data_IF_568001472262
#
_entry.id   IF_568001472262
#
_cell.length_a   1.000
_cell.length_b   1.000
_cell.length_c   1.000
_cell.angle_alpha   90.00
_cell.angle_beta   90.00
_cell.angle_gamma   90.00
#
_symmetry.space_group_name_H-M   'P 1'
#
loop_
_entity.id
_entity.type
_entity.pdbx_description
1 polymer ?
#
# COMPACT_ATOMS: atom_id res chain seq x y z
N UNK A 1 24.12 30.83 -28.71
CA UNK A 1 22.90 31.94 -28.30
C UNK A 1 23.13 31.65 -27.07
N UNK A 2 22.31 32.64 -26.42
CA UNK A 2 22.09 32.64 -25.15
C UNK A 2 21.84 31.14 -24.06
N UNK A 3 22.27 31.17 -22.79
CA UNK A 3 21.82 29.60 -22.14
C UNK A 3 19.96 30.35 -21.39
N UNK A 4 19.56 29.36 -21.67
CA UNK A 4 17.98 29.40 -21.36
C UNK A 4 17.77 29.91 -19.67
N UNK A 5 17.30 30.86 -19.48
CA UNK A 5 17.21 31.54 -18.06
C UNK A 5 16.31 30.31 -17.24
N UNK A 6 16.75 29.54 -16.18
CA UNK A 6 15.86 29.00 -15.29
C UNK A 6 14.66 29.58 -14.94
N UNK A 7 13.61 28.24 -15.05
CA UNK A 7 12.28 28.80 -14.46
C UNK A 7 12.30 28.71 -12.58
N UNK A 8 11.08 28.79 -12.21
CA UNK A 8 10.50 28.77 -11.39
C UNK A 8 10.43 26.82 -10.85
N UNK A 9 10.16 26.45 -11.79
CA UNK A 9 10.46 24.59 -11.72
C UNK A 9 11.74 23.69 -11.85
N UNK A 10 12.71 24.57 -12.48
CA UNK A 10 13.87 24.04 -12.71
C UNK A 10 14.71 24.15 -10.91
N UNK A 11 13.84 25.34 -10.41
CA UNK A 11 14.46 25.56 -8.74
C UNK A 11 13.95 24.59 -8.12
N UNK A 12 12.66 24.72 -7.61
CA UNK A 12 11.78 23.64 -7.45
C UNK A 12 12.45 21.81 -7.52
N UNK A 13 12.85 21.47 -8.71
CA UNK A 13 13.49 20.20 -9.22
C UNK A 13 14.43 20.10 -8.65
N UNK A 14 15.26 20.95 -8.84
CA UNK A 14 16.76 21.32 -8.07
C UNK A 14 16.56 20.96 -6.59
N UNK A 15 15.71 21.14 -5.91
CA UNK A 15 15.22 20.45 -4.85
C UNK A 15 14.73 19.88 -3.79
N UNK A 16 13.61 19.67 -5.02
CA UNK A 16 12.83 18.13 -4.74
C UNK A 16 13.61 17.01 -5.39
N UNK A 17 14.31 16.23 -4.81
CA UNK A 17 15.36 14.88 -5.08
C UNK A 17 14.98 13.72 -3.83
N UNK A 18 15.22 12.63 -4.65
CA UNK A 18 15.17 11.56 -3.94
C UNK A 18 16.38 12.03 -2.55
N UNK A 19 17.43 11.83 -2.33
CA UNK A 19 18.12 12.32 -1.51
C UNK A 19 17.65 13.79 -0.27
N UNK A 20 16.94 14.69 -0.80
CA UNK A 20 16.45 15.82 0.20
C UNK A 20 15.52 15.28 1.11
N UNK A 21 14.56 14.55 -0.03
CA UNK A 21 13.26 13.34 0.90
C UNK A 21 13.93 12.25 1.93
N UNK A 22 14.62 11.62 1.26
CA UNK A 22 14.91 9.99 1.89
C UNK A 22 16.18 10.28 3.00
N UNK A 23 16.95 11.65 2.99
CA UNK A 23 17.91 11.59 3.46
C UNK A 23 17.79 12.27 4.73
N UNK A 24 16.60 12.79 4.71
CA UNK A 24 16.12 13.66 5.94
C UNK A 24 16.26 13.04 7.06
N UNK A 25 16.75 12.97 8.26
CA UNK A 25 16.27 11.91 9.13
C UNK A 25 15.16 12.31 10.29
N UNK A 26 14.33 12.97 9.67
CA UNK A 26 12.27 12.82 10.29
C UNK A 26 11.75 12.31 8.96
N UNK A 27 12.23 11.50 7.51
CA UNK A 27 11.57 11.08 6.76
C UNK A 27 11.34 9.58 7.29
N UNK A 28 10.44 9.19 8.31
CA UNK A 28 11.08 7.82 8.95
C UNK A 28 9.87 7.57 9.17
N UNK A 29 8.56 7.45 8.60
CA UNK A 29 6.99 7.47 8.49
C UNK A 29 6.68 7.71 9.75
N UNK A 30 6.85 8.17 11.25
CA UNK A 30 6.38 9.07 12.57
C UNK A 30 5.17 9.68 12.54
N UNK A 31 4.25 9.46 13.24
CA UNK A 31 2.96 10.08 12.71
C UNK A 31 2.14 9.57 11.96
N UNK A 32 2.94 8.78 10.94
CA UNK A 32 1.25 8.22 10.11
C UNK A 32 1.16 6.73 10.28
N UNK A 33 -0.18 6.57 10.30
CA UNK A 33 -1.00 5.61 10.41
C UNK A 33 -0.76 4.53 9.29
N UNK A 34 -0.60 3.29 8.71
CA UNK A 34 -0.88 2.16 7.70
C UNK A 34 -1.76 1.54 7.77
N UNK A 35 -2.50 0.81 6.99
CA UNK A 35 -3.07 -0.42 7.49
C UNK A 35 -2.93 -1.36 5.58
N UNK A 36 -2.08 -2.67 6.41
CA UNK A 36 -2.16 -3.80 5.74
C UNK A 36 -3.42 -4.21 5.44
N UNK A 37 -4.15 -4.37 4.09
CA UNK A 37 -5.53 -5.30 4.20
C UNK A 37 -5.01 -6.28 3.22
N UNK A 38 -4.53 -7.70 4.01
CA UNK A 38 -3.72 -8.70 3.41
C UNK A 38 -4.18 -9.62 4.55
N UNK A 39 -3.46 -10.81 4.90
CA UNK A 39 -3.92 -12.33 5.27
C UNK A 39 -3.44 -12.47 7.09
N UNK A 40 -3.09 -11.21 7.21
CA UNK A 40 -2.78 -11.11 8.48
C UNK A 40 -1.49 -10.73 9.09
N UNK A 41 -0.71 -10.45 10.42
CA UNK A 41 0.72 -10.18 10.64
C UNK A 41 1.31 -10.62 11.58
N UNK A 42 2.02 -11.56 11.56
CA UNK A 42 2.94 -12.44 12.95
C UNK A 42 2.93 -11.46 13.43
N UNK A 43 2.95 -10.49 14.72
CA UNK A 43 3.50 -9.36 15.47
C UNK A 43 5.12 -9.80 16.03
N UNK A 44 4.90 -11.02 16.49
CA UNK A 44 6.25 -11.24 17.67
C UNK A 44 7.13 -11.67 16.22
N UNK A 45 7.45 -12.39 15.12
CA UNK A 45 8.18 -12.54 13.91
C UNK A 45 8.80 -10.73 13.78
N UNK A 46 7.66 -10.15 13.61
CA UNK A 46 8.48 -8.42 13.29
C UNK A 46 9.11 -7.77 14.19
N UNK A 47 8.43 -8.00 15.47
CA UNK A 47 8.74 -6.93 16.65
C UNK A 47 10.30 -7.48 17.26
N UNK A 48 10.58 -8.78 17.09
CA UNK A 48 11.74 -9.52 17.76
C UNK A 48 12.71 -9.24 16.32
N UNK A 49 12.22 -9.42 14.66
CA UNK A 49 13.42 -8.93 14.35
C UNK A 49 13.93 -7.38 13.98
N UNK A 50 13.05 -6.62 14.22
CA UNK A 50 13.34 -5.10 14.39
C UNK A 50 14.08 -4.95 15.71
N UNK A 51 13.45 -5.31 16.67
CA UNK A 51 14.65 -5.16 18.08
C UNK A 51 16.14 -5.77 17.94
N UNK A 52 16.01 -6.30 17.71
CA UNK A 52 17.37 -7.34 17.29
C UNK A 52 17.80 -6.33 16.04
N UNK A 53 17.44 -5.91 15.31
CA UNK A 53 18.20 -5.16 14.28
C UNK A 53 18.34 -3.49 15.24
N UNK A 54 18.08 -3.20 16.36
CA UNK A 54 18.24 -1.84 17.00
C UNK A 54 17.17 -0.94 16.67
N UNK A 55 16.18 -1.22 15.68
CA UNK A 55 15.27 -0.32 15.14
C UNK A 55 14.02 -0.41 15.94
N UNK A 56 13.27 -0.71 17.26
CA UNK A 56 12.38 -0.83 17.97
C UNK A 56 11.35 -0.40 17.15
N UNK A 57 9.80 -1.21 16.36
CA UNK A 57 8.89 -0.95 15.52
C UNK A 57 7.77 -0.32 16.79
N UNK A 58 6.97 0.33 16.27
CA UNK A 58 5.46 0.71 17.30
C UNK A 58 4.96 -0.77 17.09
N UNK A 59 4.27 -1.12 18.09
CA UNK A 59 3.29 -2.16 18.43
C UNK A 59 2.25 -2.44 17.16
N UNK A 60 2.09 -3.47 16.69
CA UNK A 60 1.23 -3.79 15.79
C UNK A 60 -0.27 -4.11 16.00
N UNK A 61 -1.03 -3.30 15.69
CA UNK A 61 -2.56 -3.42 16.20
C UNK A 61 -3.50 -4.21 15.19
N UNK A 62 -4.12 -4.40 14.98
CA UNK A 62 -5.14 -4.69 13.64
C UNK A 62 -6.83 -6.05 13.93
N UNK A 63 -7.45 -6.54 12.93
CA UNK A 63 -8.67 -6.92 13.28
C UNK A 63 -8.37 -8.04 12.50
N UNK A 64 -9.24 -9.29 12.52
CA UNK A 64 -10.01 -10.26 11.48
C UNK A 64 -11.17 -10.11 11.07
N UNK A 65 -11.36 -10.33 9.64
CA UNK A 65 -12.66 -10.01 8.82
C UNK A 65 -13.14 -10.95 8.66
N UNK A 66 -14.52 -11.50 8.47
CA UNK A 66 -14.81 -12.38 8.01
C UNK A 66 -16.15 -12.15 6.77
N UNK A 67 -16.64 -12.91 5.78
CA UNK A 67 -18.03 -12.31 5.32
C UNK A 67 -19.01 -12.27 6.22
N UNK A 68 -20.16 -11.67 5.62
CA UNK A 68 -21.07 -11.38 6.27
C UNK A 68 -21.87 -12.72 6.58
N UNK A 69 -22.26 -12.29 8.35
CA UNK A 69 -23.74 -13.42 8.37
C UNK A 69 -24.79 -13.32 8.45
N UNK A 70 -25.36 -14.66 7.32
CA UNK A 70 -26.92 -14.17 7.17
C UNK A 70 -27.47 -13.81 8.11
N UNK A 71 -28.36 -13.00 7.72
CA UNK A 71 -29.36 -12.22 8.81
C UNK A 71 -30.27 -13.40 9.11
N UNK A 72 -30.23 -13.93 10.91
CA UNK A 72 -31.58 -14.71 10.87
C UNK A 72 -32.71 -14.30 10.80
N UNK A 73 -32.92 -13.02 10.77
CA UNK A 73 -34.42 -12.87 10.72
C UNK A 73 -34.96 -11.74 9.15
N UNK A 74 -33.81 -12.72 7.83
CA UNK A 74 -34.34 -12.43 6.47
C UNK A 74 -34.04 -11.02 5.74
N UNK A 75 -33.32 -10.30 6.44
CA UNK A 75 -32.50 -8.86 6.23
C UNK A 75 -31.57 -8.96 5.25
N UNK A 76 -31.09 -7.86 4.93
CA UNK A 76 -29.52 -7.73 4.08
C UNK A 76 -28.58 -8.12 4.96
N UNK A 77 -27.82 -8.73 4.59
CA UNK A 77 -26.53 -9.36 5.31
C UNK A 77 -25.55 -8.13 6.03
N UNK A 78 -25.98 -7.81 7.05
CA UNK A 78 -24.90 -6.64 7.77
C UNK A 78 -23.39 -7.61 7.56
N UNK A 79 -22.08 -6.76 7.72
CA UNK A 79 -21.10 -6.88 7.91
C UNK A 79 -20.46 -7.38 9.24
N UNK A 80 -20.13 -8.68 9.32
CA UNK A 80 -20.13 -9.28 10.86
C UNK A 80 -19.04 -8.26 11.52
N UNK A 81 -19.10 -7.69 12.70
CA UNK A 81 -18.01 -7.09 13.67
C UNK A 81 -16.67 -8.17 13.32
N UNK A 82 -15.84 -7.54 12.98
CA UNK A 82 -14.27 -7.96 13.01
C UNK A 82 -14.07 -8.74 14.25
N UNK A 83 -13.08 -9.57 14.53
CA UNK A 83 -12.46 -10.56 15.48
C UNK A 83 -11.35 -9.65 16.16
N UNK A 84 -11.20 -9.85 17.15
CA UNK A 84 -9.82 -9.27 17.54
C UNK A 84 -7.85 -9.94 17.07
N UNK A 85 -7.33 -9.32 16.65
CA UNK A 85 -6.06 -9.96 16.16
C UNK A 85 -5.77 -10.33 17.83
N UNK A 86 -5.36 -11.23 17.40
CA UNK A 86 -4.49 -11.40 18.92
C UNK A 86 -2.35 -11.96 18.67
N UNK A 87 -2.36 -11.05 17.49
CA UNK A 87 -0.96 -10.61 17.13
C UNK A 87 -0.50 -11.96 15.76
N UNK A 88 -1.23 -13.00 15.35
CA UNK A 88 -0.81 -14.00 14.59
C UNK A 88 -1.67 -13.35 13.13
N UNK A 89 -1.01 -14.34 12.15
CA UNK A 89 -1.54 -14.41 10.77
C UNK A 89 -2.35 -15.26 10.61
N UNK A 90 -3.59 -15.65 9.29
CA UNK A 90 -3.41 -16.90 8.88
C UNK A 90 -2.70 -17.12 7.55
N UNK A 91 -1.90 -16.50 6.97
CA UNK A 91 -0.58 -17.10 6.12
C UNK A 91 0.45 -16.01 6.30
N UNK A 92 1.50 -16.49 5.94
CA UNK A 92 2.72 -15.67 5.48
C UNK A 92 2.80 -14.05 4.83
N UNK A 93 2.04 -14.01 3.96
CA UNK A 93 2.33 -13.19 2.67
C UNK A 93 1.95 -11.81 3.83
N UNK A 94 1.20 -11.49 4.48
CA UNK A 94 0.61 -10.47 4.82
C UNK A 94 2.24 -9.80 5.80
N UNK A 95 2.38 -10.64 6.71
CA UNK A 95 3.84 -10.06 7.11
C UNK A 95 4.92 -9.84 6.35
N UNK A 96 5.17 -10.94 5.73
CA UNK A 96 6.37 -10.45 4.06
C UNK A 96 6.01 -9.03 3.97
N UNK A 97 4.89 -8.55 3.55
CA UNK A 97 4.07 -7.09 3.26
C UNK A 97 4.46 -5.87 4.33
N UNK A 98 4.24 -6.21 5.30
CA UNK A 98 4.21 -5.57 6.68
C UNK A 98 5.94 -5.14 6.99
N UNK A 99 6.67 -6.26 6.75
CA UNK A 99 8.01 -6.50 6.92
C UNK A 99 8.85 -5.09 5.97
N UNK A 100 7.64 -5.39 4.64
CA UNK A 100 8.62 -4.53 3.74
C UNK A 100 8.11 -2.55 4.48
N UNK A 101 7.11 -2.73 4.46
CA UNK A 101 6.83 -1.41 5.07
C UNK A 101 7.53 -0.67 6.40
N UNK A 102 7.84 -1.81 7.10
CA UNK A 102 8.58 -1.12 8.17
C UNK A 102 10.54 -1.25 8.06
N UNK A 103 10.51 -2.12 6.62
CA UNK A 103 12.06 -1.89 7.36
C UNK A 103 12.12 -0.30 6.28
N UNK A 104 11.34 0.26 5.26
CA UNK A 104 11.68 1.35 4.91
C UNK A 104 10.85 2.81 5.84
N UNK A 105 9.88 2.49 6.26
CA UNK A 105 9.64 3.63 7.39
C UNK A 105 9.44 3.33 8.61
N UNK A 106 9.92 3.13 9.81
CA UNK A 106 9.99 1.90 10.33
C UNK A 106 9.06 2.59 12.36
N UNK A 107 9.03 3.85 11.95
CA UNK A 107 8.41 4.61 12.83
C UNK A 107 6.83 4.70 12.27
N UNK A 108 6.34 4.33 11.70
CA UNK A 108 4.80 4.27 11.00
C UNK A 108 4.40 3.58 12.28
N UNK A 109 2.66 4.34 12.47
CA UNK A 109 1.49 3.23 12.95
C UNK A 109 0.97 2.15 12.29
N UNK A 110 1.45 0.62 12.27
CA UNK A 110 1.10 -0.06 11.36
C UNK A 110 -0.59 -0.99 12.02
N UNK A 111 -1.25 -1.09 10.94
CA UNK A 111 -2.45 -2.13 11.57
C UNK A 111 -2.63 -3.08 10.82
N UNK A 112 -2.90 -4.25 11.08
CA UNK A 112 -3.14 -5.48 10.25
C UNK A 112 -4.88 -5.71 10.08
N UNK A 113 -5.05 -5.86 9.09
CA UNK A 113 -5.99 -6.69 8.10
C UNK A 113 -6.57 -7.81 7.69
N UNK A 114 -6.95 -8.61 8.60
CA UNK A 114 -6.67 -9.85 8.03
C UNK A 114 -8.08 -10.50 7.56
N UNK A 115 -8.35 -10.29 5.80
CA UNK A 115 -8.81 -10.47 5.21
C UNK A 115 -9.34 -11.70 4.16
N UNK A 116 -8.49 -12.89 4.48
CA UNK A 116 -8.75 -14.15 4.42
C UNK A 116 -8.53 -15.08 5.76
N UNK A 117 -8.61 -14.88 6.82
CA UNK A 117 -8.75 -15.42 8.01
C UNK A 117 -8.43 -16.86 7.82
N UNK A 118 -8.76 -17.78 8.92
CA UNK A 118 -8.11 -19.40 8.64
C UNK A 118 -8.57 -20.03 7.46
N UNK A 119 -9.77 -19.57 6.64
CA UNK A 119 -10.40 -20.21 5.77
C UNK A 119 -9.46 -19.84 4.28
N UNK A 120 -8.92 -18.55 4.12
CA UNK A 120 -7.92 -18.81 3.20
C UNK A 120 -8.38 -17.99 1.99
N UNK A 121 -9.80 -17.91 1.64
CA UNK A 121 -10.91 -17.42 1.13
C UNK A 121 -11.01 -15.96 1.40
N UNK A 122 -10.94 -14.92 0.00
CA UNK A 122 -10.69 -13.40 0.47
C UNK A 122 -12.03 -13.04 -0.51
N UNK A 123 -13.13 -12.65 -0.42
CA UNK A 123 -14.49 -11.75 -0.94
C UNK A 123 -14.34 -10.38 -0.64
N UNK A 124 -14.91 -9.68 -1.37
CA UNK A 124 -14.69 -8.36 -1.84
C UNK A 124 -15.20 -7.91 -0.48
N UNK A 125 -16.54 -7.97 -0.45
CA UNK A 125 -17.05 -7.98 0.46
C UNK A 125 -16.81 -7.73 1.89
N UNK A 126 -15.52 -8.37 2.17
CA UNK A 126 -14.61 -8.78 3.28
C UNK A 126 -13.65 -7.39 3.20
N UNK A 127 -13.06 -7.41 2.45
CA UNK A 127 -12.00 -6.36 1.39
C UNK A 127 -12.89 -4.50 1.76
N UNK A 128 -14.03 -4.57 1.15
CA UNK A 128 -14.61 -2.75 1.21
C UNK A 128 -15.13 -2.87 3.00
N UNK A 129 -15.30 -4.06 3.53
CA UNK A 129 -15.16 -3.90 5.57
C UNK A 129 -14.23 -3.52 6.33
N UNK A 130 -12.89 -4.43 5.57
CA UNK A 130 -11.68 -4.06 6.29
C UNK A 130 -11.34 -2.66 5.79
N UNK A 131 -11.07 -2.07 4.67
CA UNK A 131 -11.24 -0.64 4.14
C UNK A 131 -11.89 0.64 4.89
N UNK A 132 -13.20 0.40 4.64
CA UNK A 132 -14.21 1.25 5.69
C UNK A 132 -13.81 0.77 7.41
N UNK A 133 -13.18 0.05 7.84
CA UNK A 133 -12.61 -0.38 8.98
C UNK A 133 -11.41 0.65 9.55
N UNK A 134 -10.73 0.45 8.72
CA UNK A 134 -9.20 1.32 8.60
C UNK A 134 -9.59 2.61 8.43
N UNK A 135 -10.25 3.31 7.29
CA UNK A 135 -10.80 4.82 7.71
C UNK A 135 -11.66 5.27 8.71
N UNK A 136 -12.59 4.27 9.48
CA UNK A 136 -13.33 5.03 10.05
C UNK A 136 -13.03 4.76 11.85
N UNK A 137 -12.19 3.43 12.08
CA UNK A 137 -11.67 3.03 13.44
C UNK A 137 -10.33 3.78 13.66
N UNK A 138 -9.80 3.49 12.57
CA UNK A 138 -7.98 3.23 13.12
C UNK A 138 -7.44 4.78 11.95
N UNK A 139 -8.51 5.16 11.65
CA UNK A 139 -8.03 6.68 10.84
C UNK A 139 -6.86 6.59 9.97
N UNK A 140 -6.56 5.68 9.70
CA UNK A 140 -5.48 5.49 8.66
C UNK A 140 -4.87 6.50 7.58
N UNK A 141 -3.78 6.87 7.35
CA UNK A 141 -3.39 7.62 6.02
C UNK A 141 -3.06 7.70 5.10
N UNK A 142 -2.34 5.71 5.18
CA UNK A 142 -2.10 5.11 4.42
C UNK A 142 -2.87 3.56 4.06
N UNK A 143 -3.13 2.89 2.67
CA UNK A 143 -4.03 1.62 2.96
C UNK A 143 -3.09 0.76 1.72
N UNK A 144 -2.47 0.09 2.18
CA UNK A 144 -1.64 -1.18 1.18
C UNK A 144 -2.79 -2.49 0.49
N UNK A 145 -2.88 -2.80 -0.41
CA UNK A 145 -3.64 -3.98 -1.01
C UNK A 145 -2.84 -4.76 -2.04
N UNK A 146 -2.57 -5.45 -1.60
CA UNK A 146 -0.88 -6.34 -2.19
C UNK A 146 -1.79 -7.75 -2.43
N UNK A 147 -3.16 -7.75 -2.84
CA UNK A 147 -4.61 -8.27 -2.98
C UNK A 147 -4.75 -8.03 -4.23
N UNK A 148 -5.11 -8.94 -5.29
CA UNK A 148 -6.20 -8.59 -6.44
C UNK A 148 -7.12 -9.91 -7.18
N UNK A 149 -8.16 -9.41 -7.66
CA UNK A 149 -8.96 -10.12 -8.39
C UNK A 149 -8.87 -10.06 -10.00
N UNK A 150 -8.35 -11.42 -10.76
CA UNK A 150 -8.36 -10.93 -11.87
C UNK A 150 -9.78 -10.48 -12.14
N UNK A 151 -9.75 -10.13 -13.55
CA UNK A 151 -11.23 -9.28 -14.35
C UNK A 151 -12.50 -10.44 -14.57
N UNK A 152 -11.67 -11.87 -15.16
CA UNK A 152 -12.67 -12.56 -15.72
C UNK A 152 -13.30 -13.50 -13.70
N UNK A 153 -12.84 -13.16 -13.13
CA UNK A 153 -13.32 -13.25 -11.54
C UNK A 153 -13.83 -12.56 -11.16
N UNK A 154 -13.91 -11.37 -11.50
CA UNK A 154 -14.56 -10.17 -10.85
C UNK A 154 -15.74 -9.87 -12.26
N UNK A 155 -16.63 -10.77 -13.06
CA UNK A 155 -17.08 -10.23 -13.93
C UNK A 155 -18.71 -9.82 -13.00
N UNK A 156 -18.91 -9.98 -11.66
CA UNK A 156 -19.90 -9.04 -11.53
C UNK A 156 -20.02 -7.90 -11.02
N UNK A 157 -20.78 -7.15 -12.06
CA UNK A 157 -20.99 -5.89 -11.89
C UNK A 157 -21.12 -5.28 -10.81
N UNK A 158 -22.47 -5.46 -9.88
CA UNK A 158 -22.48 -5.03 -8.40
C UNK A 158 -20.72 -4.97 -7.78
N UNK A 159 -20.48 -6.19 -7.54
CA UNK A 159 -19.24 -6.11 -6.56
C UNK A 159 -17.87 -5.15 -7.09
N UNK A 160 -17.57 -5.17 -8.35
CA UNK A 160 -17.03 -4.26 -8.71
C UNK A 160 -17.16 -2.70 -8.70
N UNK A 161 -18.75 -2.90 -8.87
CA UNK A 161 -18.70 -1.07 -8.31
C UNK A 161 -18.89 -0.47 -7.15
N UNK A 162 -19.50 -1.42 -5.96
CA UNK A 162 -18.92 -1.79 -4.95
C UNK A 162 -18.19 -1.23 -4.36
N UNK A 163 -16.54 -2.13 -5.02
CA UNK A 163 -15.39 -1.94 -4.60
C UNK A 163 -14.81 -0.69 -4.94
N UNK A 164 -14.92 -0.60 -6.09
CA UNK A 164 -14.90 0.71 -6.51
C UNK A 164 -14.67 2.12 -5.75
N UNK A 165 -16.52 2.10 -5.36
CA UNK A 165 -16.84 3.20 -4.49
C UNK A 165 -16.74 3.19 -3.39
N UNK A 166 -16.03 2.35 -2.77
CA UNK A 166 -15.33 2.28 -1.64
C UNK A 166 -13.35 2.69 -1.75
N UNK A 167 -12.99 2.37 -2.65
CA UNK A 167 -11.42 3.02 -3.37
C UNK A 167 -11.72 4.35 -3.15
N UNK A 168 -13.13 5.23 -4.22
CA UNK A 168 -13.51 6.38 -4.29
C UNK A 168 -13.83 6.76 -3.21
N UNK A 169 -14.35 6.44 -1.91
CA UNK A 169 -14.18 6.90 -0.47
C UNK A 169 -13.17 7.32 0.22
N UNK A 170 -12.26 6.05 0.12
CA UNK A 170 -10.87 6.62 0.76
C UNK A 170 -10.38 7.70 -0.20
N UNK A 171 -10.10 7.77 -1.00
CA UNK A 171 -9.48 8.85 -1.89
C UNK A 171 -9.90 10.63 -1.35
N UNK A 172 -11.52 10.34 -1.48
CA UNK A 172 -12.35 11.68 -0.73
C UNK A 172 -12.02 12.38 0.89
N UNK A 173 -11.60 10.97 1.29
CA UNK A 173 -10.94 11.22 2.49
C UNK A 173 -9.84 11.14 2.53
N UNK A 174 -9.41 11.89 1.48
CA UNK A 174 -7.93 12.23 1.48
C UNK A 174 -6.48 11.21 2.09
N UNK A 175 -7.39 9.39 1.98
CA UNK A 175 -6.48 8.20 2.43
C UNK A 175 -6.01 7.96 0.88
N UNK A 176 -4.11 7.59 1.50
CA UNK A 176 -3.67 6.94 0.00
C UNK A 176 -3.61 5.43 -0.18
N UNK A 177 -4.38 5.13 -1.18
CA UNK A 177 -5.33 3.66 -1.57
C UNK A 177 -3.79 2.92 -2.65
N UNK A 178 -2.76 2.24 -2.08
CA UNK A 178 -2.04 1.68 -2.90
C UNK A 178 -2.67 -0.25 -3.43
N UNK A 179 -2.29 -0.37 -4.73
CA UNK A 179 -2.87 -1.41 -5.02
C UNK A 179 -2.07 -2.38 -5.78
N UNK A 180 -1.27 -3.95 -5.84
CA UNK A 180 -1.09 -4.22 -7.02
C UNK A 180 -1.62 -4.46 -8.11
N UNK A 181 -0.68 -4.53 -9.17
CA UNK A 181 -1.32 -4.92 -10.61
C UNK A 181 -1.45 -6.67 -9.99
N UNK A 182 -1.35 -7.20 -11.72
CA UNK A 182 -1.27 -9.01 -11.25
C UNK A 182 0.07 -9.06 -11.58
N UNK A 183 0.54 -9.94 -11.30
CA UNK A 183 1.98 -10.69 -11.26
C UNK A 183 1.83 -10.92 -13.08
N UNK A 184 1.08 -10.91 -14.29
CA UNK A 184 1.33 -11.53 -15.00
C UNK A 184 0.72 -9.66 -16.01
N UNK A 185 0.76 -9.04 -15.15
CA UNK A 185 0.58 -7.70 -16.49
C UNK A 185 1.34 -7.28 -17.34
N UNK A 186 1.06 -6.59 -18.56
CA UNK A 186 -0.02 -6.53 -19.05
C UNK A 186 -1.18 -7.49 -19.41
N UNK A 187 -0.93 -8.88 -19.41
CA UNK A 187 -1.52 -9.69 -19.98
C UNK A 187 -2.66 -9.80 -18.94
N UNK A 188 -2.83 -9.89 -17.74
CA UNK A 188 -4.13 -10.19 -16.78
C UNK A 188 -4.22 -9.13 -16.03
N UNK A 189 -5.17 -8.37 -16.60
CA UNK A 189 -6.07 -7.25 -15.70
C UNK A 189 -6.83 -7.87 -14.42
N UNK A 190 -6.13 -7.11 -13.23
CA UNK A 190 -6.68 -7.38 -11.86
C UNK A 190 -7.35 -5.99 -11.14
N UNK A 191 -7.86 -6.48 -10.29
CA UNK A 191 -8.58 -5.12 -9.34
C UNK A 191 -8.42 -5.30 -7.92
N UNK A 192 -8.18 -4.21 -7.46
CA UNK A 192 -8.42 -2.89 -7.19
C UNK A 192 -7.31 -2.35 -8.44
N UNK A 193 -6.20 -2.65 -8.35
CA UNK A 193 -5.23 -1.47 -9.39
C UNK A 193 -5.88 -1.02 -10.45
N UNK A 194 -6.72 -2.15 -11.19
CA UNK A 194 -7.27 -0.88 -12.38
C UNK A 194 -8.51 -0.10 -12.47
N UNK A 195 -8.53 -0.18 -10.81
CA UNK A 195 -9.49 1.56 -10.77
C UNK A 195 -8.61 2.45 -10.39
N UNK A 196 -7.30 2.80 -10.90
CA UNK A 196 -6.53 3.83 -10.83
C UNK A 196 -7.54 5.52 -11.70
N UNK A 197 -7.83 6.65 -11.24
CA UNK A 197 -6.70 7.09 -10.40
C UNK A 197 -7.18 7.10 -8.49
N UNK A 198 -8.42 6.68 -8.15
CA UNK A 198 -8.16 7.57 -7.37
C UNK A 198 -7.60 6.32 -6.08
N UNK A 199 -6.77 5.93 -6.85
CA UNK A 199 -5.78 4.68 -5.51
C UNK A 199 -4.39 5.18 -6.80
N UNK A 200 -3.28 4.62 -5.52
CA UNK A 200 -1.65 4.43 -6.54
C UNK A 200 -1.62 2.76 -7.11
N UNK A 201 -1.78 2.88 -8.48
CA UNK A 201 -0.94 1.34 -8.74
C UNK A 201 -0.03 0.68 -9.06
N UNK A 202 0.19 -0.15 -8.47
CA UNK A 202 1.68 -0.54 -8.27
C UNK A 202 1.93 -1.83 -9.49
N UNK A 203 3.20 -1.75 -10.39
CA UNK A 203 3.52 -3.36 -11.22
C UNK A 203 5.17 -3.15 -10.25
N UNK A 204 5.73 -4.92 -10.52
CA UNK A 204 6.95 -4.64 -10.24
C UNK A 204 8.13 -4.05 -11.29
N UNK A 205 8.84 -3.65 -10.81
CA UNK A 205 10.15 -3.37 -11.57
C UNK A 205 11.25 -3.89 -10.74
N UNK A 206 12.31 -4.10 -12.08
CA UNK A 206 13.97 -4.65 -11.44
C UNK A 206 14.75 -3.13 -10.57
N UNK A 207 14.43 -3.49 -9.82
CA UNK A 207 15.53 -2.06 -8.98
C UNK A 207 16.39 -2.68 -7.96
N UNK A 208 17.38 -1.96 -7.73
CA UNK A 208 18.53 -2.39 -7.29
C UNK A 208 18.13 -1.61 -5.25
N UNK A 209 17.94 -0.96 -5.53
CA UNK A 209 17.47 0.30 -4.39
C UNK A 209 16.12 -0.14 -4.10
N UNK A 210 15.87 -0.74 -2.35
CA UNK A 210 14.47 -0.33 -1.99
C UNK A 210 13.83 0.96 -2.23
N UNK A 211 14.24 2.06 -2.35
CA UNK A 211 13.56 3.11 -2.26
C UNK A 211 13.40 3.28 -4.02
N UNK A 212 14.22 2.02 -4.67
CA UNK A 212 13.85 3.20 -6.58
C UNK A 212 12.34 2.49 -6.93
N UNK A 213 11.59 3.43 -7.55
CA UNK A 213 10.16 3.32 -8.38
C UNK A 213 10.68 3.93 -9.74
N UNK A 214 9.56 4.01 -10.39
CA UNK A 214 9.27 4.71 -11.89
C UNK A 214 7.95 5.51 -11.65
N UNK A 215 7.57 6.29 -12.50
CA UNK A 215 6.42 6.30 -13.37
C UNK A 215 6.26 5.83 -14.42
N UNK A 216 5.49 4.82 -14.82
CA UNK A 216 5.33 4.15 -16.19
C UNK A 216 4.39 3.56 -16.34
N UNK A 217 3.33 4.73 -16.52
CA UNK A 217 1.66 4.10 -16.89
C UNK A 217 1.59 2.98 -18.44
N UNK A 218 1.07 1.88 -17.98
CA UNK A 218 0.66 0.74 -18.70
C UNK A 218 -0.44 0.37 -18.69
N UNK A 219 -1.21 0.62 -19.61
CA UNK A 219 -2.85 0.55 -19.03
C UNK A 219 -3.35 1.39 -18.20
N UNK A 220 -4.08 0.96 -17.00
CA UNK A 220 -4.32 1.38 -15.61
C UNK A 220 -3.22 1.45 -14.63
N UNK A 221 -2.44 0.79 -14.78
CA UNK A 221 -1.23 0.76 -13.75
C UNK A 221 0.04 2.28 -13.93
N UNK A 222 0.26 3.07 -12.76
CA UNK A 222 0.91 4.11 -12.90
C UNK A 222 2.45 4.29 -12.78
N UNK A 223 2.74 3.09 -11.20
CA UNK A 223 3.82 3.18 -11.22
C UNK A 223 4.24 1.63 -11.29
N UNK A 224 5.63 1.77 -11.03
CA UNK A 224 6.44 0.34 -10.70
C UNK A 224 7.53 0.42 -9.59
N UNK A 225 7.68 -0.70 -8.82
CA UNK A 225 8.80 -0.28 -7.97
C UNK A 225 9.36 -1.23 -7.44
N UNK A 226 9.88 -1.72 -6.27
CA UNK A 226 11.65 -2.65 -5.99
C UNK A 226 10.55 -3.84 -5.70
N UNK A 227 10.51 -4.87 -6.90
CA UNK A 227 9.76 -5.91 -6.62
C UNK A 227 10.25 -6.87 -5.43
N UNK A 228 10.85 -7.17 -4.62
CA UNK A 228 11.25 -8.08 -3.76
C UNK A 228 11.23 -8.07 -2.60
N UNK A 229 10.91 -8.74 -1.53
CA UNK A 229 10.89 -8.90 -0.05
C UNK A 229 12.17 -9.41 0.62
N UNK A 230 11.96 -9.81 1.71
CA UNK A 230 13.29 -9.68 2.89
C UNK A 230 12.49 -10.69 3.98
N UNK A 231 11.68 -11.06 3.95
CA UNK A 231 11.65 -12.29 5.02
C UNK A 231 10.37 -13.43 4.11
N UNK A 232 10.74 -14.36 4.26
CA UNK A 232 9.69 -15.64 3.97
C UNK A 232 10.47 -15.93 2.12
N UNK A 233 10.16 -17.51 1.89
CA UNK A 233 10.55 -18.49 1.58
C UNK A 233 10.37 -17.74 -0.27
N UNK A 234 9.80 -17.22 -0.78
CA UNK A 234 9.13 -16.37 -1.93
C UNK A 234 9.55 -14.65 -1.96
N UNK A 235 10.11 -14.18 -1.02
CA UNK A 235 10.68 -12.89 -0.69
C UNK A 235 11.62 -12.30 -2.01
N UNK A 236 12.39 -13.35 -2.63
CA UNK A 236 13.31 -13.07 -3.36
C UNK A 236 12.95 -12.88 -4.98
N UNK A 237 11.71 -13.64 -4.94
CA UNK A 237 11.23 -13.38 -6.14
C UNK A 237 10.17 -12.57 -6.66
N UNK A 238 10.75 -11.34 -7.47
CA UNK A 238 10.01 -10.28 -8.30
C UNK A 238 8.19 -10.55 -8.61
N UNK A 239 7.78 -9.62 -7.14
CA UNK A 239 6.36 -9.81 -7.61
C UNK A 239 5.49 -8.35 -7.58
N UNK A 240 4.39 -7.98 -7.95
CA UNK A 240 3.77 -7.08 -7.41
C UNK A 240 2.96 -6.46 -5.90
N UNK A 241 3.26 -7.93 -5.28
CA UNK A 241 2.86 -7.68 -3.57
C UNK A 241 3.97 -7.08 -2.87
N UNK A 242 5.54 -7.55 -3.46
CA UNK A 242 5.89 -6.63 -3.03
C UNK A 242 6.74 -5.60 -3.41
N UNK A 243 5.70 -5.01 -4.55
CA UNK A 243 6.45 -3.48 -5.09
C UNK A 243 5.61 -2.41 -4.74
N UNK A 244 4.10 -3.13 -4.28
CA UNK A 244 2.95 -2.08 -3.66
C UNK A 244 3.53 -1.84 -2.17
N UNK A 245 4.15 -2.57 -1.56
CA UNK A 245 4.38 -1.76 0.20
C UNK A 245 5.79 -1.16 0.03
N UNK A 246 6.26 -1.49 -0.87
CA UNK A 246 7.91 -0.44 -0.98
C UNK A 246 7.10 1.10 -1.62
N UNK A 247 6.57 1.02 -2.63
CA UNK A 247 5.96 2.50 -2.69
C UNK A 247 4.90 3.33 -1.50
N UNK A 248 4.09 2.24 -0.83
CA UNK A 248 3.59 2.73 0.22
C UNK A 248 4.09 2.97 1.39
N UNK A 249 5.31 2.65 1.59
CA UNK A 249 6.51 3.09 2.65
C UNK A 249 6.96 4.12 1.76
N UNK A 250 7.60 4.45 1.02
CA UNK A 250 7.88 5.74 0.17
C UNK A 250 7.46 6.73 0.72
N UNK A 251 6.05 6.77 0.02
CA UNK A 251 4.89 7.24 0.46
C UNK A 251 4.57 7.75 2.46
N UNK A 252 4.45 7.28 2.86
CA UNK A 252 4.84 6.66 4.38
C UNK A 252 5.99 7.71 4.90
N UNK A 253 6.96 7.88 4.41
CA UNK A 253 8.10 8.50 4.18
C UNK A 253 8.11 10.18 4.12
N UNK A 254 7.74 10.26 3.01
CA UNK A 254 7.04 11.60 2.30
C UNK A 254 5.83 12.18 3.41
N UNK A 255 4.76 11.31 4.02
CA UNK A 255 3.85 12.09 5.00
C UNK A 255 4.57 12.32 6.13
N UNK A 256 5.47 11.96 6.55
CA UNK A 256 5.72 11.93 7.59
C UNK A 256 6.99 13.25 7.82
N UNK A 257 6.78 14.32 6.74
CA UNK A 257 7.49 15.21 6.39
C UNK A 257 6.55 16.48 6.43
N UNK A 258 5.04 15.55 5.84
CA UNK A 258 4.23 16.60 5.46
C UNK A 258 2.56 15.76 5.58
N UNK A 259 2.12 15.63 6.82
CA UNK A 259 1.43 15.01 6.97
C UNK A 259 -0.15 14.64 6.41
N UNK A 260 -0.48 16.14 5.74
CA UNK A 260 -1.80 16.74 5.35
C UNK A 260 -1.64 16.44 3.94
N UNK A 261 -0.88 16.33 3.27
CA UNK A 261 -0.59 15.71 2.07
C UNK A 261 -1.74 15.14 1.30
N UNK A 262 -2.21 15.51 0.24
CA UNK A 262 -3.32 14.47 -0.63
C UNK A 262 -3.21 13.96 -1.49
N UNK A 263 -3.71 12.94 -1.63
CA UNK A 263 -3.47 11.98 -2.81
C UNK A 263 -2.90 12.05 -4.19
N UNK A 264 -3.37 13.20 -4.49
CA UNK A 264 -2.86 13.57 -6.03
C UNK A 264 -1.51 14.21 -5.87
N UNK A 265 -1.62 15.42 -4.41
CA UNK A 265 -0.14 15.28 -4.55
C UNK A 265 0.87 14.44 -4.50
N UNK A 266 0.47 13.38 -3.61
CA UNK A 266 1.47 12.47 -3.56
C UNK A 266 2.03 11.76 -4.88
N UNK A 267 1.01 11.57 -5.65
CA UNK A 267 1.20 11.56 -7.10
C UNK A 267 1.99 12.39 -7.67
N UNK A 268 1.52 14.08 -7.40
CA UNK A 268 2.86 14.28 -8.03
C UNK A 268 3.66 14.43 -7.99
N UNK A 269 3.85 14.28 -6.00
CA UNK A 269 5.60 14.16 -5.89
C UNK A 269 6.30 13.09 -6.20
N UNK A 270 5.61 11.74 -6.39
CA UNK A 270 6.26 10.60 -6.95
C UNK A 270 6.83 10.46 -8.04
N UNK A 271 5.98 11.09 -9.22
CA UNK A 271 6.32 11.63 -10.38
C UNK A 271 7.69 12.47 -10.81
N UNK A 272 7.57 13.80 -9.67
CA UNK A 272 8.38 14.56 -9.41
C UNK A 272 9.95 13.90 -9.29
N UNK A 273 9.90 12.70 -8.23
CA UNK A 273 11.33 12.47 -7.90
C UNK A 273 11.63 11.61 -8.39
N UNK A 274 10.50 10.64 -9.30
CA UNK A 274 11.16 9.82 -10.82
C UNK A 274 11.66 10.89 -11.48
N UNK A 275 11.00 11.44 -11.89
CA UNK A 275 11.66 12.91 -13.35
C UNK A 275 13.20 13.17 -12.97
N UNK A 276 13.43 13.38 -11.75
CA UNK A 276 14.37 14.00 -11.00
C UNK A 276 15.98 12.97 -10.83
N UNK A 277 15.28 12.00 -10.46
CA UNK A 277 16.54 10.84 -10.14
C UNK A 277 17.20 10.35 -11.94
N UNK A 278 16.13 10.59 -13.20
CA UNK A 278 15.81 10.68 -14.52
C UNK A 278 16.95 11.12 -15.58
N UNK A 279 17.20 12.21 -14.57
CA UNK A 279 17.86 13.53 -15.38
C UNK A 279 19.38 13.07 -15.47
N UNK A 280 20.09 12.43 -14.57
CA UNK A 280 21.37 12.42 -13.88
C UNK A 280 21.74 11.48 -14.31
N UNK A 281 21.13 10.60 -14.86
CA UNK A 281 21.82 9.51 -15.97
C UNK A 281 22.12 9.94 -17.63
#
# INVERSE_FOLDING_TARGET
MPEPVPTVFDEIFARLTPDSIFGDPRATGAGVAVAVIDSGVERSVLEDKFRAAGTPIQPIEGAVFRSSVPSASGGEARPAPPLEYTGHQSSPHGTTVADIILTLAPQVKLYSADVFGAAGSCEVETVIAALRYALDVWKVKVVNLSLGVPEHKLQQLPRRQQLQRAIEEAYFRDVLVFAAAHNEHPLTRSYPAAFAPPLISVDKGLFADPLGFAYKLSEHVEFQAHGKGYLGPLAREPATSWATPHLAGIAARILSLKPDLKPFEIKTILYWLFRSGSGGS
#
